data_IF_750702608491
#
_entry.id   IF_750702608491
#
_cell.length_a   1.000
_cell.length_b   1.000
_cell.length_c   1.000
_cell.angle_alpha   90.00
_cell.angle_beta   90.00
_cell.angle_gamma   90.00
#
_symmetry.space_group_name_H-M   'P 1'
#
loop_
_entity.id
_entity.type
_entity.pdbx_description
1 polymer ?
#
# COMPACT_ATOMS: atom_id res chain seq x y z
N UNK A 1 -21.26 -5.15 19.02
CA UNK A 1 -20.84 -3.82 18.41
C UNK A 1 -20.04 -2.98 18.92
N UNK A 2 -20.33 -1.74 20.10
CA UNK A 2 -19.42 -1.12 20.29
C UNK A 2 -18.27 -1.39 20.63
N UNK A 3 -17.53 -2.55 21.20
CA UNK A 3 -16.55 -2.50 21.57
C UNK A 3 -15.66 -2.99 19.84
N UNK A 4 -16.04 -3.65 18.58
CA UNK A 4 -15.69 -3.63 17.30
C UNK A 4 -15.42 -2.26 16.96
N UNK A 5 -16.47 -1.01 17.05
CA UNK A 5 -15.96 -0.04 16.90
C UNK A 5 -15.22 1.12 16.97
N UNK A 6 -15.11 0.88 18.79
CA UNK A 6 -13.90 0.99 19.50
C UNK A 6 -12.61 0.59 18.65
N UNK A 7 -12.60 -0.47 18.46
CA UNK A 7 -11.39 -1.63 18.06
C UNK A 7 -10.88 -0.66 16.40
N UNK A 8 -11.89 -0.29 15.35
CA UNK A 8 -11.88 0.07 14.48
C UNK A 8 -11.30 1.34 14.67
N UNK A 9 -11.68 2.48 15.60
CA UNK A 9 -11.33 3.84 15.77
C UNK A 9 -10.14 3.96 16.37
N UNK A 10 -9.61 2.47 17.43
CA UNK A 10 -8.31 2.37 17.55
C UNK A 10 -7.05 2.40 16.64
N UNK A 11 -7.53 1.14 15.57
CA UNK A 11 -6.26 0.33 14.54
C UNK A 11 -6.74 2.13 13.73
N UNK A 12 -7.72 2.88 12.96
CA UNK A 12 -7.63 3.57 12.38
C UNK A 12 -6.71 4.98 13.25
N UNK A 13 -6.62 5.27 14.27
CA UNK A 13 -6.44 6.12 14.90
C UNK A 13 -4.60 5.67 14.53
N UNK A 14 -4.41 4.47 14.98
CA UNK A 14 -2.77 4.22 15.34
C UNK A 14 -2.17 3.78 14.01
N UNK A 15 -2.67 4.14 12.86
CA UNK A 15 -2.49 4.08 11.36
C UNK A 15 -2.35 5.41 11.28
N UNK A 16 -3.32 6.33 11.18
CA UNK A 16 -3.26 7.56 11.08
C UNK A 16 -1.96 8.09 11.66
N UNK A 17 -1.48 7.97 12.81
CA UNK A 17 -0.32 8.68 13.59
C UNK A 17 1.60 7.89 12.62
N UNK A 18 1.20 7.13 11.74
CA UNK A 18 2.43 6.72 11.24
C UNK A 18 2.21 6.65 9.44
N UNK A 19 1.12 7.35 9.37
CA UNK A 19 0.58 6.82 7.78
C UNK A 19 1.64 7.87 6.85
N UNK A 20 2.57 8.72 7.04
CA UNK A 20 3.48 9.28 6.23
C UNK A 20 4.57 8.21 6.08
N UNK A 21 5.33 7.38 7.02
CA UNK A 21 6.28 6.40 7.39
C UNK A 21 5.39 5.48 6.82
N UNK A 22 4.79 4.50 6.73
CA UNK A 22 4.13 3.32 6.48
C UNK A 22 4.76 2.80 5.61
N UNK A 23 5.32 1.53 5.80
CA UNK A 23 5.52 0.28 4.28
C UNK A 23 4.40 0.11 3.49
N UNK A 24 4.37 -0.55 2.10
CA UNK A 24 3.45 -1.36 1.66
C UNK A 24 2.89 -2.11 2.39
N UNK A 25 3.82 -3.02 3.24
CA UNK A 25 3.60 -4.69 3.81
C UNK A 25 2.57 -3.90 5.27
N UNK A 26 2.67 -2.87 5.91
CA UNK A 26 2.10 -2.21 6.96
C UNK A 26 0.74 -1.84 6.41
N UNK A 27 0.03 -0.79 5.57
CA UNK A 27 -0.69 -0.65 4.86
C UNK A 27 -1.37 -2.08 4.20
N UNK A 28 -1.02 -2.68 3.93
CA UNK A 28 -1.65 -4.14 3.56
C UNK A 28 -2.26 -5.26 5.04
N UNK A 29 -1.39 -4.80 6.15
CA UNK A 29 -1.82 -5.66 7.64
C UNK A 29 -2.82 -4.62 7.89
N UNK A 30 -2.45 -3.18 7.67
CA UNK A 30 -4.19 -2.18 8.12
C UNK A 30 -5.45 -2.82 8.06
N UNK A 31 -5.08 -2.88 6.53
CA UNK A 31 -6.28 -2.80 5.54
C UNK A 31 -7.07 -4.47 5.92
N UNK A 32 -6.08 -5.26 6.21
CA UNK A 32 -6.74 -6.97 6.00
C UNK A 32 -7.14 -6.79 7.63
N UNK A 33 -6.44 -5.79 8.94
CA UNK A 33 -7.35 -6.11 9.72
C UNK A 33 -8.22 -5.08 10.13
N UNK A 34 -8.53 -4.35 9.57
CA UNK A 34 -9.38 -3.33 9.44
C UNK A 34 -11.19 -3.95 8.63
N UNK A 35 -10.47 -4.75 7.64
CA UNK A 35 -11.35 -5.45 7.08
C UNK A 35 -12.64 -6.35 8.00
N UNK A 36 -11.70 -7.25 8.56
CA UNK A 36 -11.74 -8.14 9.40
C UNK A 36 -13.10 -7.79 10.85
N UNK A 37 -12.40 -6.32 10.96
CA UNK A 37 -13.01 -5.61 11.97
C UNK A 37 -14.86 -5.25 11.40
N UNK A 38 -14.55 -4.55 10.31
CA UNK A 38 -15.87 -4.39 9.56
C UNK A 38 -16.87 -5.72 9.41
N UNK A 39 -16.28 -6.53 8.97
CA UNK A 39 -16.95 -7.80 8.77
C UNK A 39 -17.95 -8.10 9.70
N UNK A 40 -17.32 -8.25 11.50
CA UNK A 40 -17.78 -8.80 12.53
C UNK A 40 -18.78 -7.10 12.45
N UNK A 41 -18.69 -5.49 12.21
CA UNK A 41 -19.79 -4.74 12.34
C UNK A 41 -20.83 -5.46 11.83
N UNK A 42 -20.61 -5.86 10.80
CA UNK A 42 -21.74 -6.11 9.61
C UNK A 42 -22.12 -7.10 9.87
N UNK A 43 -21.81 -8.45 10.45
CA UNK A 43 -22.58 -9.85 11.09
C UNK A 43 -23.47 -9.33 12.22
N UNK A 44 -23.02 -8.37 13.03
CA UNK A 44 -23.75 -7.63 14.21
C UNK A 44 -24.73 -6.83 13.56
N UNK A 45 -24.73 -6.07 12.80
CA UNK A 45 -25.87 -5.55 11.87
C UNK A 45 -26.81 -6.38 11.43
N UNK A 46 -26.49 -7.59 11.02
CA UNK A 46 -27.55 -8.34 10.44
C UNK A 46 -28.21 -9.33 11.53
N UNK A 47 -27.37 -9.37 12.65
CA UNK A 47 -28.39 -9.97 13.87
C UNK A 47 -28.95 -8.69 14.60
N UNK A 48 -28.57 -7.73 14.69
CA UNK A 48 -29.62 -6.25 15.08
C UNK A 48 -29.68 -5.34 14.55
N UNK A 49 -31.16 -5.54 13.93
CA UNK A 49 -32.32 -4.46 13.67
C UNK A 49 -31.59 -2.96 13.70
N UNK A 50 -31.29 -2.62 14.78
CA UNK A 50 -31.18 -1.18 15.41
C UNK A 50 -29.41 -0.97 15.89
N UNK A 51 -28.78 0.23 14.88
CA UNK A 51 -27.01 0.60 15.44
C UNK A 51 -27.80 1.94 16.20
N UNK A 52 -27.06 2.37 17.75
CA UNK A 52 -27.82 3.45 17.97
C UNK A 52 -26.97 5.15 16.90
N UNK A 53 -27.69 6.28 17.48
CA UNK A 53 -26.79 7.43 16.70
C UNK A 53 -25.70 7.56 17.35
N UNK A 54 -24.77 7.53 18.36
CA UNK A 54 -23.89 7.15 18.73
C UNK A 54 -22.83 6.51 17.72
N UNK A 55 -22.85 5.45 17.46
CA UNK A 55 -22.73 4.70 16.52
C UNK A 55 -22.37 4.49 15.34
N UNK A 56 -23.31 5.24 15.21
CA UNK A 56 -22.99 5.58 13.43
C UNK A 56 -22.37 7.01 13.16
N UNK A 57 -22.30 7.90 14.01
CA UNK A 57 -21.22 9.21 14.22
C UNK A 57 -19.49 8.35 14.49
N UNK A 58 -19.41 7.56 15.47
CA UNK A 58 -18.55 7.08 15.70
C UNK A 58 -17.63 6.37 13.92
N UNK A 59 -18.79 5.68 13.48
CA UNK A 59 -18.68 5.07 12.50
C UNK A 59 -18.00 5.91 11.22
N UNK A 60 -19.36 7.22 10.90
CA UNK A 60 -18.88 8.39 9.98
C UNK A 60 -17.38 8.93 10.56
N UNK A 61 -17.27 9.10 11.67
CA UNK A 61 -15.52 9.99 11.67
C UNK A 61 -14.60 8.96 11.05
N UNK A 62 -14.50 7.72 11.21
CA UNK A 62 -13.53 6.79 10.45
C UNK A 62 -13.83 6.90 9.38
N UNK A 63 -14.66 6.93 8.79
CA UNK A 63 -14.90 7.01 7.46
C UNK A 63 -14.29 8.36 6.72
N UNK A 64 -14.29 9.83 7.74
CA UNK A 64 -13.83 10.36 6.82
C UNK A 64 -12.36 10.80 6.93
N UNK A 65 -11.80 9.67 7.42
CA UNK A 65 -10.21 9.33 7.29
C UNK A 65 -10.15 8.69 5.93
N UNK A 66 -11.14 8.11 5.33
CA UNK A 66 -10.55 6.92 4.35
C UNK A 66 -9.87 7.69 3.38
N UNK A 67 -9.96 8.88 2.84
CA UNK A 67 -9.45 9.54 1.76
C UNK A 67 -8.33 9.95 1.41
N UNK A 68 -7.44 10.09 2.83
CA UNK A 68 -6.06 9.87 3.44
C UNK A 68 -5.67 8.76 3.25
N UNK A 69 -6.45 7.61 3.93
CA UNK A 69 -5.33 6.12 3.55
C UNK A 69 -5.35 6.05 2.07
N UNK A 70 -6.50 6.71 1.22
CA UNK A 70 -6.75 6.15 -0.38
C UNK A 70 -5.56 7.06 -0.85
N UNK A 71 -4.80 8.02 -0.51
CA UNK A 71 -4.03 9.02 -0.77
C UNK A 71 -2.60 8.44 -0.99
N UNK A 72 -2.69 7.96 0.55
CA UNK A 72 -1.18 7.08 0.86
C UNK A 72 -0.79 5.72 0.27
N UNK A 73 -1.88 4.86 -0.43
CA UNK A 73 -2.15 3.95 -1.01
C UNK A 73 -1.38 4.49 -2.49
N UNK A 74 -2.81 5.10 -3.04
CA UNK A 74 -1.89 5.58 -4.76
C UNK A 74 -0.32 6.14 -4.79
N UNK A 75 -0.04 6.90 -3.59
CA UNK A 75 1.29 6.79 -3.70
C UNK A 75 2.22 6.17 -3.46
N UNK A 76 1.98 5.25 -2.50
CA UNK A 76 2.63 3.72 -2.88
C UNK A 76 2.87 3.08 -4.39
N UNK A 77 2.10 3.17 -5.37
CA UNK A 77 1.42 2.58 -6.42
C UNK A 77 1.93 3.19 -7.15
N UNK A 78 2.18 4.77 -7.42
CA UNK A 78 2.94 5.39 -8.06
C UNK A 78 4.40 5.34 -8.00
N UNK A 79 5.09 5.29 -6.83
CA UNK A 79 6.33 5.19 -6.15
C UNK A 79 7.07 3.56 -6.72
N UNK A 80 5.96 2.60 -6.71
CA UNK A 80 6.28 1.17 -7.28
C UNK A 80 6.57 1.19 -8.84
N UNK A 81 5.35 2.24 -9.35
CA UNK A 81 5.27 2.27 -10.88
C UNK A 81 6.68 3.26 -11.25
N UNK A 82 7.08 4.18 -10.52
CA UNK A 82 8.65 5.27 -10.99
C UNK A 82 9.53 3.97 -10.84
N UNK A 83 9.84 3.11 -9.80
CA UNK A 83 10.85 2.16 -9.49
C UNK A 83 10.80 1.23 -10.81
N UNK A 84 9.85 0.47 -11.16
CA UNK A 84 9.88 -0.26 -12.25
C UNK A 84 10.13 0.41 -13.67
N UNK A 85 9.60 1.52 -14.13
CA UNK A 85 10.86 2.66 -15.05
C UNK A 85 11.78 2.77 -15.35
N UNK A 86 12.44 3.43 -13.95
CA UNK A 86 13.69 4.00 -13.57
C UNK A 86 14.16 2.27 -14.22
N UNK A 87 14.29 1.01 -13.49
CA UNK A 87 14.85 -0.29 -13.80
C UNK A 87 14.96 -0.35 -15.21
N UNK A 88 13.76 -0.55 -15.97
CA UNK A 88 13.64 -0.34 -17.66
C UNK A 88 14.76 0.42 -18.01
N UNK A 89 14.43 1.57 -17.99
CA UNK A 89 15.56 2.72 -18.43
C UNK A 89 16.82 2.18 -18.50
N UNK A 90 17.37 1.85 -16.98
CA UNK A 90 18.76 1.46 -17.03
C UNK A 90 19.24 0.16 -17.61
N UNK A 91 18.10 -0.80 -17.61
CA UNK A 91 18.44 -2.02 -18.50
C UNK A 91 18.46 -1.76 -20.36
N UNK A 92 17.75 -0.68 -20.18
CA UNK A 92 17.99 -0.02 -21.73
C UNK A 92 19.36 0.23 -21.90
N UNK A 93 19.91 1.31 -20.99
CA UNK A 93 20.76 1.76 -21.07
C UNK A 93 22.01 0.54 -20.94
N UNK A 94 22.26 -0.28 -19.71
CA UNK A 94 22.97 -1.56 -19.86
C UNK A 94 23.09 -2.06 -21.45
N UNK A 95 22.00 -2.24 -22.08
CA UNK A 95 21.68 -3.10 -23.20
C UNK A 95 22.58 -2.55 -24.38
N UNK A 96 22.09 -0.74 -24.69
CA UNK A 96 22.81 -0.11 -25.42
C UNK A 96 24.17 0.01 -25.30
N UNK A 97 24.98 0.40 -23.94
CA UNK A 97 26.72 0.47 -24.10
C UNK A 97 27.38 -1.26 -24.13
N UNK A 98 26.34 -2.10 -24.07
CA UNK A 98 27.35 -3.94 -24.39
C UNK A 98 26.90 -4.19 -25.90
N UNK A 99 25.87 -3.46 -26.31
CA UNK A 99 25.68 -3.89 -27.77
C UNK A 99 26.40 -3.07 -28.93
N UNK A 100 27.28 -1.28 -28.18
CA UNK A 100 28.63 -1.37 -28.74
C UNK A 100 29.41 -1.86 -28.91
N UNK A 101 29.98 -3.11 -27.81
CA UNK A 101 31.19 -3.02 -27.14
C UNK A 101 31.28 -4.84 -28.03
N UNK A 102 30.37 -5.02 -29.29
CA UNK A 102 31.15 -5.88 -30.11
C UNK A 102 30.68 -6.31 -31.66
N UNK A 103 30.89 -5.95 -32.76
CA UNK A 103 31.22 -6.63 -33.56
C UNK A 103 32.85 -7.01 -33.91
N UNK A 104 33.72 -6.95 -33.27
CA UNK A 104 34.89 -6.74 -33.50
C UNK A 104 36.52 -7.12 -32.81
N UNK A 105 35.96 -7.19 -31.88
CA UNK A 105 37.28 -7.58 -30.88
C UNK A 105 37.71 -8.82 -30.46
N UNK A 106 38.44 -9.12 -31.96
CA UNK A 106 39.37 -9.94 -32.17
C UNK A 106 40.85 -9.65 -31.11
N UNK A 107 40.81 -10.25 -30.11
CA UNK A 107 42.19 -10.19 -29.36
C UNK A 107 43.02 -10.95 -29.41
N UNK A 108 43.76 -10.60 -30.64
CA UNK A 108 44.85 -11.20 -30.95
C UNK A 108 45.82 -11.61 -30.16
N UNK A 109 45.92 -12.80 -29.38
CA UNK A 109 46.75 -13.31 -28.78
C UNK A 109 48.34 -13.44 -29.45
N UNK A 110 49.15 -12.49 -29.71
CA UNK A 110 50.85 -12.37 -30.29
C UNK A 110 51.52 -13.08 -28.90
N UNK A 111 51.45 -14.34 -27.94
CA UNK A 111 53.17 -13.98 -27.85
C UNK A 111 53.74 -14.55 -28.10
N UNK A 112 55.18 -14.44 -28.39
CA UNK A 112 56.47 -14.37 -28.95
C UNK A 112 57.01 -15.43 -27.88
#
# INVERSE_FOLDING_TARGET
MDNYIEQLEKLTNLFMDSIEICSYEEVEEFITKRQSIVDFINMELQNKDVSTEDQKDRIKRVLGLDPVILKKMESLRLEAQEWLYNRRQAATQRSAYESNLSPGSILMDRRK
#
